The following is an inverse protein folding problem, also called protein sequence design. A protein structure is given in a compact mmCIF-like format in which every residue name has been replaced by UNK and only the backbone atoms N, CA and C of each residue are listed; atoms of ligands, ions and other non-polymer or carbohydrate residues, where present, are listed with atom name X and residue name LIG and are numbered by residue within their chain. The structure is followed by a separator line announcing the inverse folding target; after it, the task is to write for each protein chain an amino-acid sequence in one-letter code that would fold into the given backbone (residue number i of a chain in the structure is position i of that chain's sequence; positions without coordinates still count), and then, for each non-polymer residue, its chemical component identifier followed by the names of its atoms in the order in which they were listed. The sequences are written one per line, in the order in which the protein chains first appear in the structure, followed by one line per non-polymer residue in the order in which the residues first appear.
data_IF_597941315070
#
_entry.id   IF_597941315070
#
_cell.length_a   1.000
_cell.length_b   1.000
_cell.length_c   1.000
_cell.angle_alpha   90.00
_cell.angle_beta   90.00
_cell.angle_gamma   90.00
#
_symmetry.space_group_name_H-M   'P 1'
#
loop_
_entity.id
_entity.type
_entity.pdbx_description
1 polymer ?
#
# COMPACT_ATOMS: atom_id res chain seq x y z
N UNK A 1 0.66 42.36 7.11
CA UNK A 1 1.61 40.98 6.39
C UNK A 1 1.18 39.99 7.57
N UNK A 2 0.08 39.22 7.38
CA UNK A 2 -0.13 38.26 8.16
C UNK A 2 0.25 37.25 7.49
N UNK A 3 1.23 36.75 7.92
CA UNK A 3 1.96 35.06 8.23
C UNK A 3 0.76 33.98 8.36
N UNK A 4 -0.76 33.48 7.78
CA UNK A 4 -0.97 32.41 7.74
C UNK A 4 -0.22 31.11 8.66
N UNK A 5 0.24 31.10 10.24
CA UNK A 5 0.76 30.67 10.76
C UNK A 5 -0.39 29.40 11.32
N UNK A 6 -0.61 27.90 10.71
CA UNK A 6 -1.49 27.57 11.26
C UNK A 6 -1.10 26.37 12.64
N UNK A 7 -2.44 26.91 13.32
CA UNK A 7 -1.71 25.56 14.84
C UNK A 7 -1.75 24.36 14.70
N UNK A 8 -2.49 23.90 13.75
CA UNK A 8 -2.52 22.47 13.28
C UNK A 8 -1.16 21.63 12.73
N UNK A 9 -0.09 22.58 12.21
CA UNK A 9 0.12 22.11 11.48
C UNK A 9 2.02 21.97 12.01
N UNK A 10 2.18 21.04 12.87
CA UNK A 10 3.44 21.17 13.31
C UNK A 10 5.01 20.70 13.09
N UNK A 11 6.13 20.69 12.79
CA UNK A 11 7.50 20.02 12.45
C UNK A 11 7.63 18.95 13.65
N UNK A 12 7.73 17.08 13.55
CA UNK A 12 7.34 16.21 14.10
C UNK A 12 9.23 16.39 14.83
N UNK A 13 9.80 17.01 14.01
CA UNK A 13 11.16 17.11 14.83
C UNK A 13 11.64 18.39 15.64
N UNK A 14 11.24 19.31 15.77
CA UNK A 14 11.26 20.40 16.62
C UNK A 14 10.21 21.10 17.00
N UNK A 15 8.25 20.52 16.59
CA UNK A 15 7.36 21.35 17.22
C UNK A 15 7.50 22.65 16.64
N UNK A 16 7.85 23.52 15.71
CA UNK A 16 7.29 24.61 15.28
C UNK A 16 6.41 24.35 14.72
N UNK A 17 6.06 25.52 14.42
CA UNK A 17 4.68 26.13 13.90
C UNK A 17 5.03 25.99 11.92
N UNK A 18 4.56 25.78 11.43
CA UNK A 18 4.31 25.64 10.11
C UNK A 18 3.85 26.72 9.53
N UNK A 19 4.26 27.38 8.37
CA UNK A 19 3.35 28.53 7.79
C UNK A 19 2.86 28.14 6.32
N UNK A 20 1.63 28.43 5.64
CA UNK A 20 1.65 27.46 3.90
C UNK A 20 2.07 28.60 3.53
N UNK A 21 2.72 28.06 2.44
CA UNK A 21 3.00 29.12 1.60
C UNK A 21 2.10 28.90 0.42
N UNK A 22 1.44 29.55 -0.23
CA UNK A 22 0.43 29.88 -1.26
C UNK A 22 1.40 29.59 -2.82
N UNK A 23 0.98 28.33 -3.70
CA UNK A 23 1.97 28.12 -4.59
C UNK A 23 0.88 29.19 -5.67
N UNK A 24 1.27 29.37 -6.46
CA UNK A 24 0.50 30.32 -7.83
C UNK A 24 0.58 28.76 -8.59
N UNK A 25 -1.30 28.38 -9.21
CA UNK A 25 -1.57 27.82 -9.90
C UNK A 25 -2.86 26.97 -9.68
N UNK A 26 -2.99 27.26 -8.05
CA UNK A 26 -4.31 26.63 -7.54
C UNK A 26 -5.22 27.03 -7.90
N UNK A 27 -6.71 26.98 -8.31
CA UNK A 27 -7.77 27.70 -8.31
C UNK A 27 -8.53 27.10 -7.39
N UNK A 28 -8.10 28.03 -6.20
CA UNK A 28 -8.97 27.72 -4.64
C UNK A 28 -10.61 28.70 -5.52
N UNK A 29 -11.47 28.09 -5.75
CA UNK A 29 -13.12 28.04 -5.79
C UNK A 29 -13.42 29.32 -4.86
N UNK A 30 -12.83 31.06 -5.28
CA UNK A 30 -13.53 31.87 -4.41
C UNK A 30 -13.32 33.41 -5.33
N UNK A 31 -14.92 33.68 -6.01
CA UNK A 31 -14.38 34.96 -6.26
C UNK A 31 -14.16 36.08 -6.43
N UNK A 32 -12.95 36.50 -7.39
CA UNK A 32 -12.32 38.05 -7.38
C UNK A 32 -11.89 38.42 -8.62
N UNK A 33 -12.62 39.35 -9.20
CA UNK A 33 -12.21 39.23 -10.67
C UNK A 33 -11.25 40.22 -10.28
N UNK A 34 -10.38 39.86 -11.70
CA UNK A 34 -8.34 40.13 -11.37
C UNK A 34 -8.97 40.73 -13.24
N UNK A 35 -8.51 41.79 -13.56
CA UNK A 35 -8.47 42.25 -15.03
C UNK A 35 -7.32 41.49 -16.61
N UNK A 36 -7.21 41.04 -17.65
CA UNK A 36 -6.86 40.32 -18.14
C UNK A 36 -5.58 40.95 -18.36
N UNK A 37 -4.39 40.34 -17.92
CA UNK A 37 -2.85 39.96 -18.22
C UNK A 37 -2.29 39.61 -19.28
N UNK A 38 -1.89 40.37 -19.84
CA UNK A 38 -0.71 40.30 -21.54
C UNK A 38 -0.33 38.85 -21.03
N UNK A 39 -0.41 38.08 -22.27
CA UNK A 39 0.08 36.76 -22.45
C UNK A 39 1.56 36.74 -23.07
N UNK A 40 2.16 36.89 -22.10
CA UNK A 40 3.67 36.47 -22.57
C UNK A 40 4.06 34.97 -22.79
N UNK A 41 4.67 34.80 -23.50
CA UNK A 41 5.03 33.44 -23.83
C UNK A 41 5.58 32.79 -22.79
N UNK A 42 4.57 31.42 -22.35
CA UNK A 42 5.28 30.81 -21.31
C UNK A 42 6.40 29.50 -22.04
N UNK A 43 7.12 29.95 -21.35
CA UNK A 43 8.00 28.61 -21.71
C UNK A 43 7.39 27.81 -20.85
N UNK A 44 7.01 26.72 -20.69
CA UNK A 44 6.90 25.33 -20.23
C UNK A 44 7.93 25.10 -19.16
N UNK A 45 7.57 25.25 -17.67
CA UNK A 45 8.56 25.16 -16.85
C UNK A 45 7.94 23.36 -16.90
N UNK A 46 8.90 22.80 -17.04
CA UNK A 46 9.54 21.27 -16.51
C UNK A 46 8.41 20.75 -15.69
N UNK A 47 7.16 20.27 -16.07
CA UNK A 47 6.00 19.74 -14.78
C UNK A 47 6.92 18.34 -14.27
N UNK A 48 7.14 18.51 -13.21
CA UNK A 48 7.52 16.97 -13.14
C UNK A 48 6.51 16.02 -13.68
N UNK A 49 6.47 15.46 -14.08
CA UNK A 49 6.38 14.08 -14.85
C UNK A 49 6.74 12.80 -14.21
N UNK A 50 5.64 11.86 -13.60
CA UNK A 50 5.99 10.51 -12.74
C UNK A 50 6.59 10.26 -13.77
N UNK A 51 8.00 9.52 -13.73
CA UNK A 51 8.41 8.14 -14.42
C UNK A 51 7.08 7.16 -14.94
N UNK A 52 7.64 6.80 -16.46
CA UNK A 52 6.47 6.16 -17.10
C UNK A 52 6.61 4.48 -16.34
N UNK A 53 5.71 4.04 -16.20
CA UNK A 53 5.39 2.82 -15.59
C UNK A 53 6.46 1.99 -16.31
N UNK A 54 6.28 1.60 -17.39
CA UNK A 54 7.24 0.91 -18.30
C UNK A 54 8.82 0.69 -17.58
N UNK A 55 9.45 2.04 -17.28
CA UNK A 55 10.59 2.46 -16.62
C UNK A 55 10.45 2.12 -15.07
N UNK A 56 9.66 2.14 -14.43
CA UNK A 56 9.48 1.19 -13.16
C UNK A 56 9.51 0.18 -13.03
N UNK A 57 8.57 -0.79 -14.16
CA UNK A 57 8.76 -2.13 -14.50
C UNK A 57 10.16 -2.51 -14.84
N UNK A 58 10.56 -1.81 -15.34
CA UNK A 58 12.30 -1.80 -16.12
C UNK A 58 12.78 -2.79 -15.16
N UNK A 59 13.00 -2.04 -13.51
CA UNK A 59 13.72 -2.48 -12.56
C UNK A 59 13.18 -3.93 -12.09
N UNK A 60 12.44 -4.35 -12.17
CA UNK A 60 11.46 -5.96 -12.44
C UNK A 60 11.44 -6.48 -13.31
N UNK A 61 12.07 -6.64 -14.37
CA UNK A 61 11.99 -7.12 -15.50
C UNK A 61 12.88 -8.19 -15.65
N UNK A 62 13.97 -8.65 -15.38
CA UNK A 62 15.57 -9.25 -15.18
C UNK A 62 15.21 -9.76 -14.01
N UNK A 63 14.07 -9.97 -12.93
CA UNK A 63 14.14 -10.37 -12.44
C UNK A 63 12.80 -12.10 -12.05
N UNK A 64 14.50 -12.98 -12.03
CA UNK A 64 14.16 -14.64 -12.15
C UNK A 64 13.30 -15.02 -10.98
N UNK A 65 12.50 -15.02 -11.06
CA UNK A 65 11.77 -16.11 -10.17
C UNK A 65 12.34 -17.04 -9.60
N UNK A 66 12.72 -17.24 -7.97
CA UNK A 66 13.81 -18.15 -7.62
C UNK A 66 12.53 -19.63 -7.87
N UNK A 67 12.45 -20.55 -9.10
CA UNK A 67 11.99 -21.29 -8.87
C UNK A 67 11.96 -22.71 -8.22
N UNK A 68 13.45 -22.36 -7.98
CA UNK A 68 13.46 -23.54 -6.43
C UNK A 68 12.81 -22.76 -5.88
N UNK A 69 13.28 -22.04 -4.83
CA UNK A 69 12.28 -21.64 -3.77
C UNK A 69 10.60 -21.50 -3.77
N UNK A 70 10.04 -21.40 -5.10
CA UNK A 70 8.86 -21.09 -5.11
C UNK A 70 8.45 -22.73 -5.16
N UNK A 71 9.07 -23.34 -5.75
CA UNK A 71 8.80 -25.06 -5.65
C UNK A 71 8.73 -25.61 -4.11
N UNK A 72 9.89 -25.25 -3.36
CA UNK A 72 10.05 -25.53 -2.44
C UNK A 72 8.97 -25.20 -1.12
N UNK A 73 8.46 -23.52 -1.65
CA UNK A 73 7.70 -23.29 -0.84
C UNK A 73 6.15 -24.12 -1.16
N UNK A 74 5.65 -24.23 -2.66
CA UNK A 74 4.69 -25.36 -2.74
C UNK A 74 4.65 -26.91 -2.00
N UNK A 75 6.11 -27.72 -2.41
CA UNK A 75 6.06 -28.66 -1.36
C UNK A 75 5.82 -28.69 0.00
N UNK A 76 6.30 -27.66 0.94
CA UNK A 76 5.87 -27.36 2.24
C UNK A 76 4.26 -27.05 2.33
N UNK A 77 3.51 -26.32 1.56
CA UNK A 77 2.15 -25.87 1.40
C UNK A 77 1.00 -27.74 0.97
N UNK A 78 1.83 -28.46 0.20
CA UNK A 78 1.23 -29.83 0.17
C UNK A 78 1.39 -30.87 1.26
N UNK A 79 2.77 -30.94 1.79
CA UNK A 79 3.10 -31.22 2.93
C UNK A 79 1.99 -31.08 4.46
N UNK A 80 1.87 -29.89 4.56
CA UNK A 80 0.82 -29.02 5.46
C UNK A 80 -0.39 -29.54 5.41
N UNK A 81 -1.33 -29.07 3.85
CA UNK A 81 -2.49 -30.01 3.70
C UNK A 81 -2.61 -31.10 4.09
N UNK A 82 -1.29 -31.87 3.68
CA UNK A 82 -1.89 -33.41 3.85
C UNK A 82 -1.89 -34.09 5.46
N UNK A 83 -0.77 -33.61 5.90
CA UNK A 83 -1.05 -33.20 7.92
C UNK A 83 -1.96 -32.70 8.22
N UNK A 84 -2.37 -32.08 7.64
CA UNK A 84 -3.72 -31.38 8.59
C UNK A 84 -5.17 -32.36 7.79
N UNK A 85 -5.29 -32.73 6.78
CA UNK A 85 -6.56 -34.15 6.26
C UNK A 85 -5.73 -35.44 7.26
N UNK A 86 -4.37 -35.89 7.27
CA UNK A 86 -4.52 -37.12 8.03
C UNK A 86 -4.82 -37.16 9.70
N UNK A 87 -4.82 -35.59 10.35
CA UNK A 87 -4.79 -35.33 11.92
C UNK A 87 -6.61 -34.92 11.79
N UNK A 88 -7.11 -34.23 10.91
CA UNK A 88 -8.83 -34.56 11.19
C UNK A 88 -9.21 -36.02 10.88
N UNK A 89 -8.93 -36.44 9.95
CA UNK A 89 -9.16 -37.89 10.09
C UNK A 89 -8.88 -38.90 11.04
N UNK A 90 -7.67 -38.70 11.25
CA UNK A 90 -7.35 -39.08 12.74
C UNK A 90 -8.53 -38.85 14.27
N UNK A 91 -8.84 -37.44 14.33
CA UNK A 91 -10.14 -36.99 14.98
C UNK A 91 -11.53 -37.77 14.74
N UNK A 92 -11.62 -37.68 13.58
CA UNK A 92 -12.76 -38.44 13.23
C UNK A 92 -13.02 -39.96 13.22
N UNK A 93 -12.21 -40.09 13.29
CA UNK A 93 -11.85 -42.21 13.57
C UNK A 93 -12.33 -42.03 15.12
N UNK A 94 -11.73 -40.87 16.30
CA UNK A 94 -11.35 -41.21 18.05
C UNK A 94 -12.73 -40.89 18.29
N UNK A 95 -13.87 -39.42 17.24
CA UNK A 95 -14.62 -39.12 17.72
C UNK A 95 -15.82 -40.49 17.52
N UNK A 96 -15.58 -40.98 16.42
CA UNK A 96 -16.22 -42.60 16.10
C UNK A 96 -16.44 -43.62 17.34
N UNK A 97 -15.02 -43.76 17.70
CA UNK A 97 -14.76 -44.81 18.59
C UNK A 97 -15.34 -44.16 19.87
N UNK A 98 -15.40 -43.20 20.41
CA UNK A 98 -15.70 -42.59 21.53
C UNK A 98 -17.30 -42.74 21.73
N UNK A 99 -18.06 -42.16 20.75
CA UNK A 99 -19.15 -42.44 20.58
C UNK A 99 -19.73 -44.08 20.24
N UNK A 100 -18.89 -45.09 20.16
CA UNK A 100 -19.05 -46.23 20.15
C UNK A 100 -18.81 -47.09 21.58
N UNK A 101 -18.13 -46.59 22.62
CA UNK A 101 -17.95 -47.49 23.82
C UNK A 101 -19.49 -46.77 24.70
N UNK A 102 -20.15 -47.86 24.56
CA UNK A 102 -21.06 -47.56 25.75
C UNK A 102 -21.08 -46.68 27.15
N UNK A 103 -21.33 -46.05 27.46
CA UNK A 103 -21.12 -45.46 28.76
C UNK A 103 -21.91 -46.77 29.53
N UNK A 104 -21.25 -47.68 30.36
CA UNK A 104 -21.42 -48.85 31.34
C UNK A 104 -22.00 -48.20 32.37
N UNK A 105 -22.94 -47.90 32.67
CA UNK A 105 -23.76 -47.10 33.94
C UNK A 105 -23.51 -48.07 35.07
#
# INVERSE_FOLDING_TARGET
MSRDTHPGVQCPHCQSHLALVPVPGNPASGNSAVPPIPVLPITPKEEWQPPPVAEVLAVYAGRVKDSATASRGAAKVRESLNRARAAAAQRRAAQKTARRTPKSA
#
